data_IF_403769929369
#
_entry.id   IF_403769929369
#
_cell.length_a   1.000
_cell.length_b   1.000
_cell.length_c   1.000
_cell.angle_alpha   90.00
_cell.angle_beta   90.00
_cell.angle_gamma   90.00
#
_symmetry.space_group_name_H-M   'P 1'
#
loop_
_entity.id
_entity.type
_entity.pdbx_description
1 polymer ?
#
# COMPACT_ATOMS: atom_id res chain seq x y z
N UNK A 1 19.09 -8.40 21.38
CA UNK A 1 17.74 -9.39 20.91
C UNK A 1 16.73 -8.72 22.19
N UNK A 2 15.57 -8.00 21.62
CA UNK A 2 14.66 -7.32 22.45
C UNK A 2 13.81 -7.91 22.84
N UNK A 3 13.44 -8.17 23.88
CA UNK A 3 11.98 -8.69 24.23
C UNK A 3 10.90 -7.53 23.94
N UNK A 4 10.36 -8.15 22.98
CA UNK A 4 9.11 -6.95 22.50
C UNK A 4 8.26 -7.60 23.66
N UNK A 5 8.16 -6.34 23.94
CA UNK A 5 6.53 -5.88 25.23
C UNK A 5 5.30 -6.79 24.16
N UNK A 6 4.93 -7.73 24.27
CA UNK A 6 3.58 -8.57 24.30
C UNK A 6 2.37 -7.92 24.38
N UNK A 7 2.15 -7.41 25.68
CA UNK A 7 0.84 -6.08 25.45
C UNK A 7 1.10 -4.91 24.55
N UNK A 8 2.48 -4.62 24.23
CA UNK A 8 2.67 -2.90 22.79
C UNK A 8 2.20 -3.59 21.58
N UNK A 9 2.29 -5.02 21.20
CA UNK A 9 2.37 -6.04 20.27
C UNK A 9 0.84 -6.09 20.01
N UNK A 10 0.50 -6.57 20.80
CA UNK A 10 -1.31 -6.66 21.33
C UNK A 10 -1.87 -5.23 20.74
N UNK A 11 -1.61 -4.28 21.61
CA UNK A 11 -2.32 -2.90 21.40
C UNK A 11 -2.14 -2.73 19.89
N UNK A 12 -1.13 -2.70 19.32
CA UNK A 12 -0.86 -2.29 17.93
C UNK A 12 -0.94 -2.78 17.01
N UNK A 13 -1.58 -4.40 17.02
CA UNK A 13 -2.23 -5.04 16.24
C UNK A 13 -3.65 -4.63 16.04
N UNK A 14 -4.20 -4.57 17.31
CA UNK A 14 -5.96 -4.22 17.31
C UNK A 14 -5.84 -2.66 16.79
N UNK A 15 -5.02 -1.64 16.85
CA UNK A 15 -4.79 -0.71 16.65
C UNK A 15 -4.75 -0.84 14.59
N UNK A 16 -4.28 -1.65 14.50
CA UNK A 16 -3.54 -2.08 12.70
C UNK A 16 -5.02 -2.44 12.32
N UNK A 17 -5.58 -3.13 13.10
CA UNK A 17 -7.05 -4.04 12.36
C UNK A 17 -8.20 -2.47 12.42
N UNK A 18 -8.31 -1.62 13.20
CA UNK A 18 -8.95 -0.89 13.08
C UNK A 18 -8.69 0.32 11.96
N UNK A 19 -7.50 0.63 12.25
CA UNK A 19 -7.23 1.28 11.27
C UNK A 19 -7.39 0.62 9.34
N UNK A 20 -6.93 -0.32 9.61
CA UNK A 20 -7.33 -0.99 7.98
C UNK A 20 -8.95 -1.09 7.95
N UNK A 21 -9.98 -1.77 8.73
CA UNK A 21 -11.09 -1.47 8.71
C UNK A 21 -11.78 0.20 8.34
N UNK A 22 -11.22 0.91 8.88
CA UNK A 22 -11.51 2.31 8.54
C UNK A 22 -10.91 2.86 6.97
N UNK A 23 -9.51 2.18 6.98
CA UNK A 23 -9.00 2.79 5.33
C UNK A 23 -9.35 1.86 4.12
N UNK A 24 -9.93 0.82 4.77
CA UNK A 24 -10.87 -0.02 3.48
C UNK A 24 -12.09 0.22 3.29
N UNK A 25 -13.06 1.29 4.21
CA UNK A 25 -14.19 1.45 3.62
C UNK A 25 -14.24 2.69 3.34
N UNK A 26 -12.61 3.90 3.40
CA UNK A 26 -12.88 5.05 2.29
C UNK A 26 -12.89 4.94 0.95
N UNK A 27 -13.59 5.82 0.08
CA UNK A 27 -13.58 5.20 -1.66
C UNK A 27 -12.46 5.52 -2.40
N UNK A 28 -12.14 4.40 -3.29
CA UNK A 28 -11.47 4.67 -4.21
C UNK A 28 -11.50 5.92 -5.19
N UNK A 29 -11.14 7.19 -5.01
CA UNK A 29 -11.11 7.69 -5.76
C UNK A 29 -10.29 8.38 -7.09
N UNK A 30 -10.57 9.03 -8.19
CA UNK A 30 -9.15 9.24 -9.03
C UNK A 30 -8.70 10.21 -8.15
N UNK A 31 -8.97 11.40 -7.11
CA UNK A 31 -8.10 12.07 -6.06
C UNK A 31 -7.34 11.28 -5.43
N UNK A 32 -7.67 10.55 -4.76
CA UNK A 32 -6.71 9.37 -4.68
C UNK A 32 -5.90 8.63 -5.11
N UNK A 33 -6.12 8.49 -6.28
CA UNK A 33 -4.88 8.03 -7.07
C UNK A 33 -3.88 9.39 -7.08
N UNK A 34 -4.92 10.38 -7.78
CA UNK A 34 -3.77 11.58 -8.18
C UNK A 34 -3.15 12.10 -6.85
N UNK A 35 -3.28 11.68 -5.31
CA UNK A 35 -2.77 12.32 -4.72
C UNK A 35 -1.53 11.27 -4.01
N UNK A 36 -1.88 9.91 -4.24
CA UNK A 36 -0.72 9.14 -4.29
C UNK A 36 0.33 9.21 -5.17
N UNK A 37 -0.09 9.27 -6.90
CA UNK A 37 0.77 9.55 -7.55
C UNK A 37 1.74 10.86 -7.45
N UNK A 38 1.04 11.61 -7.18
CA UNK A 38 2.11 13.18 -6.85
C UNK A 38 3.31 13.05 -5.39
N UNK A 39 2.86 12.11 -4.61
CA UNK A 39 3.56 11.79 -3.66
C UNK A 39 4.79 10.69 -3.91
N UNK A 40 4.47 9.97 -5.12
CA UNK A 40 5.26 8.83 -5.53
C UNK A 40 6.44 9.89 -6.24
N UNK A 41 6.03 10.94 -6.95
CA UNK A 41 6.98 12.10 -7.85
C UNK A 41 7.61 12.31 -7.14
N UNK A 42 7.18 13.20 -5.74
CA UNK A 42 8.10 13.97 -4.88
C UNK A 42 9.20 12.80 -4.39
N UNK A 43 9.28 11.91 -4.09
CA UNK A 43 9.81 10.60 -3.27
C UNK A 43 10.91 10.13 -4.20
N UNK A 44 10.46 10.32 -6.16
CA UNK A 44 11.37 9.97 -6.96
C UNK A 44 11.96 11.20 -7.48
N UNK A 45 11.91 12.70 -7.26
CA UNK A 45 12.50 13.89 -7.87
C UNK A 45 13.37 13.25 -8.62
N UNK A 46 14.82 13.27 -8.11
CA UNK A 46 15.98 12.83 -8.60
C UNK A 46 16.03 12.32 -9.48
N UNK A 47 15.25 10.66 -9.59
CA UNK A 47 15.80 9.04 -10.29
C UNK A 47 14.27 9.22 -11.31
N UNK A 48 14.91 9.47 -12.61
CA UNK A 48 14.09 9.28 -13.59
C UNK A 48 13.53 7.88 -14.14
N UNK A 49 14.31 6.85 -13.50
CA UNK A 49 13.99 5.35 -13.81
C UNK A 49 12.56 5.28 -13.02
N UNK A 50 12.31 5.51 -11.86
CA UNK A 50 11.45 5.56 -10.88
C UNK A 50 10.50 6.06 -11.43
N UNK A 51 10.60 7.47 -11.91
CA UNK A 51 9.58 8.41 -12.64
C UNK A 51 9.04 7.62 -13.48
N UNK A 52 10.26 7.63 -14.77
CA UNK A 52 8.98 6.49 -15.62
C UNK A 52 8.13 5.03 -15.43
N UNK A 53 8.62 4.75 -14.28
CA UNK A 53 7.77 3.19 -13.96
C UNK A 53 6.08 3.87 -13.43
N UNK A 54 6.57 5.43 -12.65
CA UNK A 54 5.69 6.03 -11.99
C UNK A 54 4.26 6.36 -12.91
N UNK A 55 4.71 6.64 -14.19
CA UNK A 55 4.01 7.23 -15.30
C UNK A 55 3.49 5.77 -15.94
N UNK A 56 4.53 4.96 -15.94
CA UNK A 56 3.53 3.66 -16.90
C UNK A 56 2.64 4.04 -15.49
N UNK A 57 2.98 3.27 -14.69
CA UNK A 57 1.75 2.99 -13.70
C UNK A 57 0.58 4.08 -13.63
N UNK A 58 0.64 5.13 -14.13
CA UNK A 58 -0.55 6.49 -13.75
C UNK A 58 -1.24 6.30 -15.10
N UNK A 59 -0.64 5.44 -16.19
CA UNK A 59 -1.59 5.17 -17.42
C UNK A 59 -2.43 4.13 -17.27
N UNK A 60 -1.01 2.36 -17.29
CA UNK A 60 -1.73 1.50 -17.55
C UNK A 60 -2.11 0.44 -16.05
N UNK A 61 -2.00 0.98 -15.20
CA UNK A 61 -2.71 0.49 -13.39
C UNK A 61 -4.34 0.22 -13.76
N UNK A 62 -4.38 -0.84 -13.37
CA UNK A 62 -5.93 -1.39 -13.30
C UNK A 62 -5.55 -2.40 -11.36
N UNK A 63 -6.85 -2.55 -11.13
CA UNK A 63 -6.84 -3.01 -9.67
C UNK A 63 -6.60 -4.11 -10.15
N UNK A 64 -6.65 -5.54 -11.14
CA UNK A 64 -6.28 -6.51 -10.93
C UNK A 64 -4.87 -6.97 -11.38
N UNK A 65 -4.23 -5.61 -11.76
CA UNK A 65 -2.78 -5.70 -12.15
C UNK A 65 -2.09 -5.66 -10.60
N UNK A 66 -2.78 -5.12 -9.60
CA UNK A 66 -1.95 -4.95 -8.17
C UNK A 66 -1.18 -5.83 -7.56
N UNK A 67 -1.18 -6.95 -7.71
CA UNK A 67 -0.07 -8.01 -6.97
C UNK A 67 1.52 -7.88 -7.59
N UNK A 68 1.52 -7.98 -9.42
CA UNK A 68 2.29 -7.91 -9.99
C UNK A 68 2.67 -6.51 -9.95
N UNK A 69 2.58 -5.20 -9.59
CA UNK A 69 3.16 -4.21 -9.54
C UNK A 69 3.57 -4.27 -7.72
N UNK A 70 2.38 -4.63 -7.56
CA UNK A 70 4.27 -4.52 -5.96
C UNK A 70 4.96 -5.49 -6.17
N UNK A 71 5.13 -6.87 -6.76
CA UNK A 71 6.05 -7.78 -7.04
C UNK A 71 7.15 -7.39 -7.68
N UNK A 72 6.81 -6.60 -8.39
CA UNK A 72 7.76 -6.05 -9.60
C UNK A 72 8.75 -5.08 -8.94
N UNK A 73 10.27 -5.11 -9.34
CA UNK A 73 11.16 -4.14 -8.56
C UNK A 73 10.78 -2.39 -8.65
N UNK A 74 9.35 -1.66 -8.29
CA UNK A 74 9.07 -0.82 -8.52
C UNK A 74 8.76 0.41 -6.97
N UNK A 75 9.01 1.87 -7.27
CA UNK A 75 8.70 3.10 -6.17
C UNK A 75 7.62 1.55 -5.41
N UNK A 76 6.29 1.58 -5.60
CA UNK A 76 5.34 0.62 -4.99
C UNK A 76 5.78 -0.01 -3.62
N UNK A 77 6.50 -1.00 -3.92
CA UNK A 77 6.91 -2.31 -2.95
C UNK A 77 7.58 -1.47 -1.77
N UNK A 78 8.67 -0.54 -2.36
CA UNK A 78 9.10 0.31 -1.22
C UNK A 78 8.43 1.27 -0.48
N UNK A 79 7.55 2.17 -0.94
CA UNK A 79 6.75 3.07 -0.41
C UNK A 79 6.21 2.70 0.33
N UNK A 80 5.24 1.83 -0.14
CA UNK A 80 3.76 1.38 0.95
C UNK A 80 4.90 0.15 1.81
N UNK A 81 5.49 -0.61 1.80
CA UNK A 81 5.92 -1.26 2.83
C UNK A 81 7.06 -0.32 3.70
N UNK A 82 7.79 0.89 3.33
CA UNK A 82 8.05 2.00 4.16
C UNK A 82 7.02 2.73 5.43
N UNK A 83 5.33 3.11 4.51
CA UNK A 83 4.33 3.84 5.42
C UNK A 83 3.88 2.73 6.28
N UNK A 84 3.66 1.20 5.84
CA UNK A 84 3.36 0.36 6.79
C UNK A 84 4.42 0.12 7.74
N UNK A 85 5.96 -0.10 7.34
CA UNK A 85 7.18 -0.77 8.90
C UNK A 85 6.61 0.46 9.43
N UNK A 86 6.67 2.07 9.32
CA UNK A 86 6.95 3.14 10.11
C UNK A 86 5.41 3.08 10.42
N UNK A 87 4.38 2.44 10.53
CA UNK A 87 3.29 3.10 10.95
C UNK A 87 2.87 4.79 11.02
N UNK A 88 3.33 5.23 9.79
CA UNK A 88 3.06 6.54 9.57
C UNK A 88 1.39 6.58 9.24
N UNK A 89 0.59 7.47 9.77
CA UNK A 89 -0.69 7.73 9.23
C UNK A 89 -0.70 8.39 8.12
N UNK A 90 -0.09 9.36 7.80
CA UNK A 90 -0.35 10.30 7.35
C UNK A 90 0.30 9.69 5.45
N UNK A 91 1.37 8.96 5.52
CA UNK A 91 1.89 8.19 4.81
C UNK A 91 0.77 6.65 4.29
N UNK A 92 0.55 6.23 5.55
CA UNK A 92 -0.78 5.47 5.00
C UNK A 92 -1.90 5.99 4.01
N UNK A 93 -2.11 6.69 4.34
CA UNK A 93 -3.58 7.24 4.18
C UNK A 93 -3.12 7.70 2.56
N UNK A 94 -2.08 8.60 2.22
CA UNK A 94 -1.52 9.07 0.48
C UNK A 94 -1.63 7.94 -0.20
N UNK A 95 -1.48 6.70 0.41
CA UNK A 95 -0.70 5.45 -0.08
C UNK A 95 -2.25 4.46 -0.33
N UNK A 96 -3.33 5.06 0.72
CA UNK A 96 -5.15 4.27 0.31
C UNK A 96 -5.24 3.70 -0.84
N UNK A 97 -5.12 4.62 -1.82
CA UNK A 97 -5.54 3.47 -3.55
C UNK A 97 -4.96 2.62 -3.39
N UNK A 98 -3.64 2.23 -3.56
CA UNK A 98 -3.18 0.71 -3.60
C UNK A 98 -2.79 0.09 -2.63
N UNK A 99 -3.15 0.74 -1.47
CA UNK A 99 -3.07 -0.08 -0.35
C UNK A 99 -4.55 -1.01 -0.54
N UNK A 100 -5.34 -0.33 -0.51
CA UNK A 100 -6.52 -0.92 -1.10
C UNK A 100 -6.84 -2.21 -1.73
N UNK A 101 -6.52 -1.94 -3.05
CA UNK A 101 -6.12 -3.12 -4.05
C UNK A 101 -5.60 -3.96 -3.14
N UNK A 102 -4.07 -3.71 -3.14
CA UNK A 102 -3.36 -5.26 -2.39
C UNK A 102 -4.03 -5.74 -1.17
N UNK A 103 -4.55 -5.02 -0.71
CA UNK A 103 -5.55 -5.90 0.53
C UNK A 103 -6.59 -6.99 0.02
N UNK A 104 -7.55 -6.44 -1.07
CA UNK A 104 -8.37 -6.87 -1.71
C UNK A 104 -7.91 -8.41 -2.62
N UNK A 105 -6.95 -7.32 -3.26
CA UNK A 105 -6.45 -9.05 -3.78
C UNK A 105 -5.49 -9.89 -3.30
N UNK A 106 -5.33 -9.71 -1.89
CA UNK A 106 -4.21 -10.57 -0.81
C UNK A 106 -5.83 -11.75 -0.67
N UNK A 107 -6.64 -10.81 0.40
CA UNK A 107 -7.86 -11.42 0.80
C UNK A 107 -8.33 -12.25 -0.30
N UNK A 108 -8.81 -11.90 -1.91
CA UNK A 108 -8.96 -13.05 -2.76
C UNK A 108 -8.12 -13.93 -2.94
N UNK A 109 -6.64 -13.79 -2.97
CA UNK A 109 -6.07 -15.48 -2.78
C UNK A 109 -5.92 -16.20 -1.73
N UNK A 110 -6.15 -15.86 -0.83
CA UNK A 110 -6.36 -16.28 0.39
C UNK A 110 -7.33 -17.53 0.58
N UNK A 111 -8.52 -16.42 0.36
CA UNK A 111 -9.61 -17.20 -0.22
C UNK A 111 -9.73 -18.65 -0.88
N UNK A 112 -9.25 -18.36 -2.28
CA UNK A 112 -9.04 -19.16 -3.38
C UNK A 112 -8.04 -20.25 -2.56
N UNK A 113 -7.24 -20.04 -1.38
CA UNK A 113 -6.29 -21.39 -1.36
C UNK A 113 -7.09 -22.12 -0.38
N UNK A 114 -7.98 -21.64 0.46
CA UNK A 114 -8.76 -22.56 1.53
C UNK A 114 -9.93 -23.24 0.89
N UNK A 115 -9.93 -23.18 -0.66
CA UNK A 115 -11.19 -23.78 -1.41
C UNK A 115 -10.20 -25.00 -2.00
N UNK A 116 -9.19 -25.07 -2.28
CA UNK A 116 -8.47 -26.45 -2.77
C UNK A 116 -7.44 -27.28 -1.72
#
# INVERSE_FOLDING_TARGET
>A
MSIRDLTNDQATFMWFQLLFEILLQIPQTIDSKNEMMHECLLNYENDQIEKNKILEFQQIYSSDTCIRWYTRDTFLYRLVNRALRTQNINDIFKYRFYIKDLYQQLENLSAIKKRK
#
